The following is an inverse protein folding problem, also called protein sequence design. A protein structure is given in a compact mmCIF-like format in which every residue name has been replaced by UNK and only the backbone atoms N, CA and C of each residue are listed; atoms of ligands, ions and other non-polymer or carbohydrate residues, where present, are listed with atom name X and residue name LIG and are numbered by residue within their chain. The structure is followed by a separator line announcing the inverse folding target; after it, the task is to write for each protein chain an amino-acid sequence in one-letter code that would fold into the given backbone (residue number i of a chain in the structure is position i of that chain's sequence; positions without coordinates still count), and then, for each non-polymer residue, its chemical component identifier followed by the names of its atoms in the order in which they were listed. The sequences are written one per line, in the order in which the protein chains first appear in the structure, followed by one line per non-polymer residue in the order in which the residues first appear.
data_IF_185413050907
#
_entry.id   IF_185413050907
#
_cell.length_a   1.000
_cell.length_b   1.000
_cell.length_c   1.000
_cell.angle_alpha   90.00
_cell.angle_beta   90.00
_cell.angle_gamma   90.00
#
_symmetry.space_group_name_H-M   'P 1'
#
loop_
_entity.id
_entity.type
_entity.pdbx_description
1 polymer ?
#
# COMPACT_ATOMS: atom_id res chain seq x y z
N UNK A 1 13.64 -7.39 -11.46
CA UNK A 1 12.23 -6.92 -11.49
C UNK A 1 12.15 -6.78 -9.90
N UNK A 2 11.62 -5.26 -9.65
CA UNK A 2 11.43 -4.42 -8.85
C UNK A 2 9.98 -5.71 -8.11
N UNK A 3 10.48 -6.40 -6.97
CA UNK A 3 9.31 -7.05 -6.02
C UNK A 3 8.31 -5.50 -5.31
N UNK A 4 6.91 -5.54 -6.33
CA UNK A 4 6.11 -4.30 -4.91
C UNK A 4 6.18 -5.12 -3.73
N UNK A 5 6.54 -4.56 -2.20
CA UNK A 5 5.94 -4.43 -1.11
C UNK A 5 4.67 -5.19 -1.16
N UNK A 6 4.42 -6.17 0.06
CA UNK A 6 2.98 -6.77 -0.10
C UNK A 6 2.52 -6.51 1.93
N UNK A 7 1.63 -6.02 1.47
CA UNK A 7 0.81 -5.58 3.38
C UNK A 7 -0.55 -6.38 3.41
N UNK A 8 -1.06 -7.10 4.23
CA UNK A 8 -2.19 -7.53 4.38
C UNK A 8 -2.92 -8.25 3.56
N UNK A 9 -2.61 -8.44 2.05
CA UNK A 9 -2.79 -9.26 1.35
C UNK A 9 -3.09 -8.37 0.31
N UNK A 10 -2.43 -7.30 0.05
CA UNK A 10 -2.20 -6.11 -0.89
C UNK A 10 -1.23 -5.70 -1.45
N UNK A 11 -0.71 -5.97 -2.66
CA UNK A 11 0.62 -5.18 -2.82
C UNK A 11 0.70 -3.36 -2.90
N UNK A 12 1.44 -3.04 -2.49
CA UNK A 12 1.79 -1.61 -2.13
C UNK A 12 2.28 -0.96 -3.00
N UNK A 13 1.61 -0.26 -4.07
CA UNK A 13 2.16 0.21 -4.98
C UNK A 13 2.22 2.01 -4.71
N UNK A 14 3.48 2.07 -3.86
CA UNK A 14 3.86 3.88 -3.36
C UNK A 14 3.82 5.24 -4.51
N UNK A 15 3.99 4.38 -6.17
CA UNK A 15 4.03 5.40 -7.14
C UNK A 15 2.61 5.58 -7.54
N UNK A 16 1.58 4.62 -7.04
CA UNK A 16 0.09 5.06 -7.38
C UNK A 16 -0.55 5.46 -5.76
N UNK A 17 0.23 5.24 -4.70
CA UNK A 17 -0.25 5.68 -3.91
C UNK A 17 -1.60 4.45 -3.33
N UNK A 18 -1.76 3.62 -4.05
CA UNK A 18 -2.67 2.20 -3.63
C UNK A 18 -2.04 1.20 -2.73
N UNK A 19 -3.11 0.99 -2.26
CA UNK A 19 -3.09 -0.64 -2.05
C UNK A 19 -4.04 -1.70 -3.24
N UNK A 20 -3.00 -3.19 -3.45
CA UNK A 20 -3.56 -3.63 -4.55
C UNK A 20 -4.12 -4.61 -4.44
N UNK A 21 -4.97 -5.45 -4.90
CA UNK A 21 -4.76 -6.95 -4.65
C UNK A 21 -5.76 -7.41 -5.78
N UNK A 22 -5.21 -8.53 -6.69
CA UNK A 22 -5.85 -8.82 -7.82
C UNK A 22 -6.00 -10.43 -7.95
N UNK A 23 -6.84 -10.77 -7.38
CA UNK A 23 -7.22 -12.05 -7.55
C UNK A 23 -7.37 -12.86 -8.92
N UNK A 24 -7.52 -14.09 -8.74
CA UNK A 24 -7.81 -14.53 -10.10
C UNK A 24 -9.43 -14.55 -10.59
N UNK A 25 -10.01 -14.91 -9.12
CA UNK A 25 -11.40 -15.48 -9.65
C UNK A 25 -12.31 -14.18 -9.60
N UNK A 26 -11.82 -12.86 -8.72
CA UNK A 26 -12.72 -12.04 -8.45
C UNK A 26 -12.13 -10.57 -8.77
N UNK A 27 -12.76 -9.60 -9.24
CA UNK A 27 -12.96 -8.33 -9.48
C UNK A 27 -11.84 -7.53 -8.81
N UNK A 28 -10.50 -6.92 -9.35
CA UNK A 28 -9.56 -6.03 -8.36
C UNK A 28 -9.78 -5.14 -7.20
N UNK A 29 -9.67 -5.30 -6.50
CA UNK A 29 -9.61 -4.34 -4.86
C UNK A 29 -8.37 -3.39 -5.48
N UNK A 30 -9.06 -2.06 -5.19
CA UNK A 30 -7.99 -0.65 -5.13
C UNK A 30 -8.19 0.09 -3.81
N UNK A 31 -7.48 0.68 -3.36
CA UNK A 31 -7.67 1.02 -1.74
C UNK A 31 -6.28 2.49 -1.99
N UNK A 32 -7.29 3.33 -2.05
CA UNK A 32 -6.67 4.68 -2.24
C UNK A 32 -5.38 5.28 -0.68
N UNK A 33 -4.41 5.23 -0.99
CA UNK A 33 -3.81 6.16 0.28
C UNK A 33 -5.07 7.36 1.25
N UNK A 34 -5.29 8.15 0.74
CA UNK A 34 -6.06 8.73 1.08
C UNK A 34 -7.83 8.45 1.67
N UNK A 35 -8.10 7.45 1.27
CA UNK A 35 -9.65 6.53 1.76
C UNK A 35 -9.44 6.39 3.21
N UNK A 36 -10.39 6.16 3.95
CA UNK A 36 -10.51 6.11 5.23
C UNK A 36 -9.72 4.46 5.71
N UNK A 37 -10.09 3.66 4.67
CA UNK A 37 -9.11 2.24 4.89
C UNK A 37 -7.59 2.63 4.54
N UNK A 38 -7.53 3.30 3.43
CA UNK A 38 -5.93 3.19 3.23
C UNK A 38 -5.25 3.97 3.93
N UNK A 39 -5.73 5.09 4.44
CA UNK A 39 -5.15 5.77 5.87
C UNK A 39 -4.91 4.70 6.79
N UNK A 40 -5.59 4.15 7.62
CA UNK A 40 -5.47 3.22 8.59
C UNK A 40 -4.50 1.95 8.02
N UNK A 41 -4.50 1.57 7.13
CA UNK A 41 -3.05 0.89 6.32
C UNK A 41 -2.36 1.12 6.62
N UNK A 42 -1.99 2.27 5.95
CA UNK A 42 -0.43 3.09 5.85
C UNK A 42 -0.30 3.64 7.48
N UNK A 43 -0.89 4.39 8.14
CA UNK A 43 -0.62 4.88 9.56
C UNK A 43 0.07 2.92 10.16
N UNK A 44 -0.77 1.90 9.61
CA UNK A 44 -0.15 0.54 10.46
C UNK A 44 1.27 0.30 9.82
N UNK A 45 1.45 0.56 8.83
CA UNK A 45 2.63 0.23 8.08
C UNK A 45 4.03 1.19 8.28
N UNK A 46 3.57 2.00 8.71
CA UNK A 46 4.12 3.48 9.33
C UNK A 46 4.82 3.13 10.66
N UNK A 47 3.78 3.23 11.75
CA UNK A 47 4.11 2.39 12.97
C UNK A 47 5.08 0.86 13.30
N UNK A 48 4.59 0.25 12.24
CA UNK A 48 5.42 -0.67 12.21
C UNK A 48 7.11 -0.94 11.16
N UNK A 49 7.35 0.92 10.96
CA UNK A 49 8.47 0.65 10.34
C UNK A 49 8.77 -0.08 9.02
N UNK A 50 7.36 -0.38 8.47
CA UNK A 50 7.40 -1.40 7.11
C UNK A 50 7.43 -0.61 5.82
N UNK A 51 7.57 0.97 6.11
CA UNK A 51 7.79 1.86 5.22
C UNK A 51 9.25 2.09 4.79
N UNK A 52 9.90 2.39 4.00
CA UNK A 52 11.17 2.46 3.52
C UNK A 52 11.29 4.34 3.73
N UNK A 53 11.99 4.25 4.56
CA UNK A 53 12.45 5.78 4.45
C UNK A 53 12.21 7.33 3.73
N UNK A 54 13.21 6.51 2.50
CA UNK A 54 12.93 7.16 1.65
C UNK A 54 11.46 7.18 0.55
N UNK A 55 10.98 6.49 0.75
CA UNK A 55 8.90 6.55 0.38
C UNK A 55 8.28 7.51 1.15
N UNK A 56 8.89 7.40 2.50
CA UNK A 56 7.65 8.18 3.73
C UNK A 56 8.27 9.87 2.86
N UNK A 57 9.50 9.71 3.03
CA UNK A 57 9.67 11.28 2.62
C UNK A 57 8.87 11.79 1.67
N UNK A 58 8.83 10.71 0.61
CA UNK A 58 7.68 11.40 -0.77
C UNK A 58 6.41 11.46 -0.47
N UNK A 59 5.72 10.80 0.68
CA UNK A 59 4.56 10.32 0.66
C UNK A 59 3.86 11.67 1.20
N UNK A 60 4.09 12.59 1.72
CA UNK A 60 3.82 14.24 2.35
C UNK A 60 5.08 15.10 1.23
#
# INVERSE_FOLDING_TARGET
MNILPTYKGYTVDYRLKQFRKVPLDRLPEFVEFDSEKGDKLLAQMIRKNLVPKEVLVNLF
#
